data_IF_518590496328
#
_entry.id   IF_518590496328
#
_cell.length_a   1.000
_cell.length_b   1.000
_cell.length_c   1.000
_cell.angle_alpha   90.00
_cell.angle_beta   90.00
_cell.angle_gamma   90.00
#
_symmetry.space_group_name_H-M   'P 1'
#
loop_
_entity.id
_entity.type
_entity.pdbx_description
1 polymer ?
#
# COMPACT_ATOMS: atom_id res chain seq x y z
N UNK A 1 -1.24 -19.74 -9.39
CA UNK A 1 -1.81 -20.35 -8.44
C UNK A 1 -3.08 -18.55 -7.83
N UNK A 2 -2.15 -17.85 -7.92
CA UNK A 2 -2.85 -16.26 -7.06
C UNK A 2 -3.81 -16.01 -8.20
N UNK A 3 -3.48 -15.97 -9.55
CA UNK A 3 -4.59 -15.30 -10.53
C UNK A 3 -5.66 -16.20 -10.29
N UNK A 4 -6.23 -17.49 -9.58
CA UNK A 4 -7.07 -18.46 -9.77
C UNK A 4 -8.47 -18.81 -8.50
N UNK A 5 -7.06 -17.77 -7.39
CA UNK A 5 -7.86 -17.46 -6.31
C UNK A 5 -8.67 -15.98 -6.35
N UNK A 6 -8.11 -15.09 -6.92
CA UNK A 6 -8.36 -13.96 -7.14
C UNK A 6 -9.70 -14.07 -8.22
N UNK A 7 -9.95 -14.51 -9.46
CA UNK A 7 -10.88 -14.90 -10.38
C UNK A 7 -11.66 -16.03 -9.71
N UNK A 8 -11.64 -16.61 -8.80
CA UNK A 8 -12.37 -17.79 -7.71
C UNK A 8 -13.66 -16.30 -6.81
N UNK A 9 -12.88 -15.97 -6.12
CA UNK A 9 -13.26 -14.91 -5.74
C UNK A 9 -13.68 -14.08 -6.25
N UNK A 10 -13.69 -13.48 -7.54
CA UNK A 10 -14.65 -12.71 -8.15
C UNK A 10 -15.69 -13.10 -8.75
N UNK A 11 -16.01 -14.24 -9.38
CA UNK A 11 -16.87 -15.34 -9.65
C UNK A 11 -17.73 -15.97 -8.41
N UNK A 12 -17.17 -16.17 -7.28
CA UNK A 12 -18.25 -16.12 -6.40
C UNK A 12 -18.83 -15.53 -5.70
N UNK A 13 -18.18 -13.85 -5.61
CA UNK A 13 -18.70 -13.29 -5.00
C UNK A 13 -19.43 -12.10 -5.41
N UNK A 14 -19.99 -10.83 -4.40
CA UNK A 14 -21.43 -10.31 -4.53
C UNK A 14 -21.91 -9.86 -5.99
N UNK A 15 -20.72 -9.50 -6.85
CA UNK A 15 -20.74 -8.91 -8.50
C UNK A 15 -20.78 -10.27 -9.31
N UNK A 16 -20.63 -11.47 -9.14
CA UNK A 16 -20.96 -12.88 -9.79
C UNK A 16 -21.68 -13.33 -9.22
N UNK A 17 -21.63 -14.59 -8.98
CA UNK A 17 -22.67 -15.78 -8.71
C UNK A 17 -23.41 -15.23 -7.25
N UNK A 18 -22.66 -14.57 -6.14
CA UNK A 18 -23.41 -13.94 -5.29
C UNK A 18 -23.42 -15.00 -4.26
N UNK A 19 -23.04 -15.97 -4.25
CA UNK A 19 -22.53 -17.50 -3.63
C UNK A 19 -22.36 -16.83 -1.73
N UNK A 20 -21.57 -15.88 -1.69
CA UNK A 20 -20.80 -15.18 -0.73
C UNK A 20 -21.17 -14.24 -0.15
N UNK A 21 -22.16 -13.53 -0.09
CA UNK A 21 -22.15 -12.06 0.87
C UNK A 21 -20.85 -11.15 1.44
N UNK A 22 -20.83 -9.78 1.52
CA UNK A 22 -20.00 -9.12 1.55
C UNK A 22 -19.92 -9.24 3.21
N UNK A 23 -20.36 -10.34 3.87
CA UNK A 23 -20.58 -10.35 5.66
C UNK A 23 -19.21 -9.55 6.29
N UNK A 24 -19.85 -9.37 7.54
CA UNK A 24 -18.42 -8.35 8.29
C UNK A 24 -17.38 -9.83 8.84
N UNK A 25 -17.80 -11.19 8.88
CA UNK A 25 -16.40 -12.11 8.72
C UNK A 25 -15.57 -12.81 7.94
N UNK A 26 -15.92 -12.32 6.38
CA UNK A 26 -15.82 -12.42 5.42
C UNK A 26 -13.92 -11.18 5.11
N UNK A 27 -14.87 -9.61 5.43
CA UNK A 27 -14.12 -8.98 5.86
C UNK A 27 -12.91 -9.01 6.29
N UNK A 28 -13.27 -9.63 7.95
CA UNK A 28 -12.42 -9.89 8.72
C UNK A 28 -11.27 -11.26 8.19
N UNK A 29 -11.76 -11.84 7.95
CA UNK A 29 -11.05 -12.78 7.29
C UNK A 29 -10.15 -12.84 6.32
N UNK A 30 -10.45 -11.46 5.53
CA UNK A 30 -9.65 -11.10 4.31
C UNK A 30 -8.83 -10.13 5.31
N UNK A 31 -9.21 -9.20 6.27
CA UNK A 31 -7.90 -8.16 6.61
C UNK A 31 -6.85 -8.67 7.38
N UNK A 32 -7.68 -10.27 8.04
CA UNK A 32 -6.51 -10.83 8.72
C UNK A 32 -5.22 -11.52 8.23
N UNK A 33 -5.82 -11.88 7.21
CA UNK A 33 -4.88 -12.67 5.72
C UNK A 33 -4.15 -11.90 5.34
N UNK A 34 -4.28 -10.72 4.96
CA UNK A 34 -3.45 -9.15 4.71
C UNK A 34 -2.42 -8.76 5.41
N UNK A 35 -2.98 -9.06 6.81
CA UNK A 35 -2.08 -8.42 7.87
C UNK A 35 -1.14 -9.78 8.22
N UNK A 36 -1.37 -11.08 7.96
CA UNK A 36 -0.65 -11.98 8.16
C UNK A 36 0.74 -12.28 7.26
N UNK A 37 0.20 -12.24 5.55
CA UNK A 37 0.86 -12.08 4.65
C UNK A 37 1.97 -10.92 5.13
N UNK A 38 1.53 -9.83 5.38
CA UNK A 38 2.34 -8.73 5.79
C UNK A 38 3.43 -9.06 6.65
N UNK A 39 2.90 -9.73 7.90
CA UNK A 39 3.30 -9.93 8.74
C UNK A 39 5.14 -10.87 8.76
N UNK A 40 4.66 -11.90 7.91
CA UNK A 40 5.42 -13.15 7.58
C UNK A 40 6.76 -12.26 6.46
N UNK A 41 6.02 -11.47 5.72
CA UNK A 41 7.33 -10.61 4.83
C UNK A 41 8.09 -9.98 5.32
N UNK A 42 7.95 -9.28 7.07
CA UNK A 42 8.28 -8.37 7.41
C UNK A 42 9.67 -9.35 8.18
N UNK A 43 9.15 -10.66 8.54
CA UNK A 43 9.86 -11.46 9.47
C UNK A 43 10.92 -12.11 8.27
N UNK A 44 10.48 -12.87 7.38
CA UNK A 44 11.65 -13.05 6.19
C UNK A 44 12.45 -11.86 5.43
N UNK A 45 12.39 -11.09 6.16
CA UNK A 45 13.22 -9.65 5.55
C UNK A 45 14.30 -9.40 6.27
N UNK A 46 15.63 -9.57 5.71
CA UNK A 46 16.66 -9.14 6.38
C UNK A 46 17.54 -8.03 6.90
N UNK A 47 17.07 -7.70 8.01
CA UNK A 47 17.14 -6.44 8.57
C UNK A 47 18.33 -5.59 7.80
N UNK A 48 19.52 -6.24 8.33
CA UNK A 48 20.53 -5.69 7.79
C UNK A 48 20.98 -5.47 6.46
N UNK A 49 20.53 -6.48 5.44
CA UNK A 49 20.45 -5.67 3.94
C UNK A 49 19.63 -5.08 3.97
N UNK A 50 18.38 -4.57 4.68
CA UNK A 50 17.25 -3.43 4.45
C UNK A 50 18.28 -2.12 4.82
N UNK A 51 18.74 -2.01 5.79
CA UNK A 51 19.39 -0.85 6.40
C UNK A 51 20.46 -0.34 5.51
N UNK A 52 21.71 -1.60 4.64
CA UNK A 52 22.68 -1.50 3.54
C UNK A 52 21.99 -1.10 2.54
N UNK A 53 20.06 -0.86 2.33
CA UNK A 53 19.79 -0.64 1.13
C UNK A 53 18.83 0.23 0.91
N UNK A 54 18.57 0.88 2.42
CA UNK A 54 17.52 1.60 2.51
C UNK A 54 17.56 2.83 1.64
N UNK A 55 18.65 3.67 0.93
CA UNK A 55 18.52 4.34 0.35
C UNK A 55 17.69 4.21 -1.13
N UNK A 56 18.16 3.26 -1.74
CA UNK A 56 18.47 2.39 -2.87
C UNK A 56 16.42 1.96 -2.62
N UNK A 57 15.59 1.60 -1.62
CA UNK A 57 14.26 1.19 -1.84
C UNK A 57 13.76 2.57 -1.36
N UNK A 58 14.23 3.57 -0.62
CA UNK A 58 13.67 4.59 -0.70
C UNK A 58 13.34 5.62 -2.04
N UNK A 59 14.53 5.72 -3.33
CA UNK A 59 14.35 5.71 -4.77
C UNK A 59 13.27 5.15 -5.29
N UNK A 60 13.45 3.70 -4.78
CA UNK A 60 12.54 2.66 -5.73
C UNK A 60 11.23 3.01 -5.32
N UNK A 61 10.55 3.32 -3.89
CA UNK A 61 9.67 3.27 -3.51
C UNK A 61 9.22 4.64 -4.18
N UNK A 62 9.83 5.89 -3.83
CA UNK A 62 9.80 7.17 -4.81
C UNK A 62 9.22 7.50 -6.04
N UNK A 63 10.21 6.38 -6.71
CA UNK A 63 9.62 6.84 -8.27
C UNK A 63 8.60 5.46 -8.37
N UNK A 64 8.41 4.32 -7.89
CA UNK A 64 7.00 3.68 -8.01
C UNK A 64 5.73 4.08 -7.17
N UNK A 65 5.40 4.82 -6.06
CA UNK A 65 4.10 5.87 -6.02
C UNK A 65 4.22 7.07 -6.97
N UNK A 66 5.52 7.93 -7.16
CA UNK A 66 5.05 9.49 -8.07
C UNK A 66 4.67 9.20 -9.31
N UNK A 67 5.73 7.84 -10.37
CA UNK A 67 4.87 7.64 -11.53
C UNK A 67 3.57 7.14 -11.74
N UNK A 68 3.15 6.36 -11.20
CA UNK A 68 1.49 6.28 -10.96
C UNK A 68 0.48 7.11 -10.35
N UNK A 69 0.98 7.96 -9.41
CA UNK A 69 0.38 9.00 -8.83
C UNK A 69 0.28 9.97 -10.25
N UNK A 70 1.27 10.44 -10.95
CA UNK A 70 0.94 11.60 -11.90
C UNK A 70 -0.18 11.15 -13.55
N UNK A 71 0.29 9.83 -13.51
CA UNK A 71 -0.38 9.03 -14.63
C UNK A 71 -1.97 9.15 -13.81
N UNK A 72 -2.27 8.61 -12.38
CA UNK A 72 -3.28 8.58 -12.45
C UNK A 72 -4.24 9.65 -12.21
N UNK A 73 -3.85 10.80 -11.55
CA UNK A 73 -4.11 12.23 -11.56
C UNK A 73 -4.40 12.43 -13.01
N UNK A 74 -3.45 12.16 -14.19
CA UNK A 74 -3.76 12.77 -15.09
C UNK A 74 -5.33 12.28 -15.66
N UNK A 75 -5.34 10.56 -15.64
CA UNK A 75 -6.47 9.97 -16.61
C UNK A 75 -7.55 10.32 -15.75
N UNK A 76 -7.60 10.54 -13.77
CA UNK A 76 -8.62 10.56 -13.51
C UNK A 76 -9.52 12.03 -13.82
N UNK A 77 -8.17 13.11 -13.73
CA UNK A 77 -9.22 14.25 -14.30
C UNK A 77 -8.90 14.74 -15.73
N UNK A 78 -8.67 14.33 -16.85
CA UNK A 78 -8.51 14.62 -18.14
C UNK A 78 -9.62 13.50 -18.36
N UNK A 79 -9.33 12.15 -18.32
CA UNK A 79 -10.36 11.31 -19.17
C UNK A 79 -11.58 10.94 -18.60
N UNK A 80 -11.32 10.88 -17.19
CA UNK A 80 -12.39 10.84 -16.22
C UNK A 80 -13.22 11.62 -15.83
N UNK A 81 -12.79 12.66 -15.71
CA UNK A 81 -13.43 13.81 -15.95
C UNK A 81 -13.99 14.22 -14.17
N UNK A 82 -12.94 13.47 -13.15
CA UNK A 82 -13.43 13.78 -11.83
C UNK A 82 -12.89 14.91 -11.23
N UNK A 83 -13.42 15.38 -9.83
CA UNK A 83 -12.91 16.46 -8.99
C UNK A 83 -11.62 16.33 -9.10
N UNK A 84 -10.30 17.30 -8.47
CA UNK A 84 -9.24 17.20 -8.70
C UNK A 84 -8.81 16.36 -7.22
N UNK A 85 -10.07 16.49 -6.34
CA UNK A 85 -9.60 15.65 -4.77
C UNK A 85 -9.87 13.62 -5.36
N UNK A 86 -11.34 13.48 -5.95
CA UNK A 86 -11.37 12.20 -6.11
C UNK A 86 -10.08 12.00 -7.42
N UNK A 87 -9.35 12.24 -8.22
CA UNK A 87 -8.39 12.24 -9.40
C UNK A 87 -7.45 11.77 -8.27
N UNK A 88 -7.07 12.64 -7.42
CA UNK A 88 -5.61 12.65 -6.42
C UNK A 88 -5.78 11.00 -5.60
N UNK A 89 -7.42 10.43 -5.22
CA UNK A 89 -7.66 9.53 -4.05
C UNK A 89 -7.81 8.42 -5.63
N UNK A 90 -8.24 8.11 -6.35
CA UNK A 90 -8.13 7.15 -7.34
C UNK A 90 -6.06 7.01 -7.26
N UNK A 91 -5.68 8.00 -7.97
CA UNK A 91 -4.08 8.20 -7.95
C UNK A 91 -3.58 7.34 -7.14
N UNK A 92 -3.62 7.66 -5.77
CA UNK A 92 -3.39 7.00 -4.30
C UNK A 92 -3.77 5.37 -4.57
N UNK A 93 -4.41 5.13 -4.66
CA UNK A 93 -5.08 3.52 -4.78
C UNK A 93 -4.36 3.01 -5.95
N UNK A 94 -3.80 3.63 -7.03
CA UNK A 94 -2.45 2.81 -7.97
C UNK A 94 -1.54 3.29 -7.93
N UNK A 95 -1.08 4.38 -6.57
CA UNK A 95 0.00 3.93 -6.50
C UNK A 95 0.57 3.73 -5.27
N UNK A 96 0.01 2.90 -4.43
CA UNK A 96 -0.33 1.83 -3.60
C UNK A 96 0.14 0.44 -3.87
N UNK A 97 1.18 -0.39 -4.01
CA UNK A 97 1.38 -1.24 -3.80
C UNK A 97 1.62 -2.79 -2.92
N UNK A 98 0.71 -3.65 -2.82
CA UNK A 98 0.73 -4.45 -2.23
C UNK A 98 1.47 -5.66 -2.43
N UNK A 99 2.29 -6.22 -1.60
CA UNK A 99 3.30 -7.58 -1.70
C UNK A 99 2.93 -8.58 -2.47
N UNK A 100 1.60 -8.49 -3.30
CA UNK A 100 0.92 -10.11 -3.80
C UNK A 100 1.69 -10.92 -4.37
N UNK A 101 2.96 -10.53 -4.93
CA UNK A 101 3.92 -11.42 -5.32
C UNK A 101 4.93 -11.74 -4.44
N UNK A 102 4.30 -11.58 -2.90
CA UNK A 102 5.69 -12.12 -1.80
C UNK A 102 5.68 -13.24 -1.86
N UNK A 103 4.49 -13.81 -1.28
CA UNK A 103 4.18 -15.73 -1.25
C UNK A 103 4.90 -16.58 -2.41
N UNK A 104 4.99 -15.81 -3.89
CA UNK A 104 5.50 -16.24 -4.80
C UNK A 104 7.00 -16.68 -4.54
N UNK A 105 7.73 -15.09 -4.39
CA UNK A 105 8.72 -15.27 -3.98
C UNK A 105 9.68 -16.23 -2.77
N UNK A 106 8.94 -16.13 -2.00
CA UNK A 106 9.10 -16.92 -0.89
C UNK A 106 8.87 -18.06 -0.68
N UNK A 107 8.26 -18.64 -1.85
CA UNK A 107 8.32 -20.05 -2.64
C UNK A 107 9.46 -20.78 -2.79
N UNK A 108 9.90 -19.50 -4.02
CA UNK A 108 10.68 -20.01 -4.99
C UNK A 108 12.61 -19.98 -4.25
N UNK A 109 12.65 -19.89 -2.45
CA UNK A 109 13.50 -19.38 -1.84
C UNK A 109 14.22 -18.86 -2.32
N UNK A 110 13.66 -17.14 -2.91
CA UNK A 110 15.05 -16.00 -3.38
C UNK A 110 14.33 -15.06 -2.45
N UNK A 111 13.67 -15.50 -1.55
CA UNK A 111 12.97 -14.21 -0.84
C UNK A 111 14.40 -12.79 0.03
N UNK A 112 15.59 -13.24 0.01
CA UNK A 112 16.83 -12.72 0.29
C UNK A 112 17.09 -12.17 -0.81
N UNK A 113 16.91 -12.00 -1.91
CA UNK A 113 17.90 -11.54 -2.89
C UNK A 113 17.63 -9.64 -2.77
N UNK A 114 18.55 -9.44 -3.04
CA UNK A 114 18.95 -7.85 -3.14
C UNK A 114 17.96 -7.23 -3.24
N UNK A 115 17.48 -7.70 -4.73
CA UNK A 115 16.33 -7.27 -5.32
C UNK A 115 15.12 -7.11 -5.19
N UNK A 116 14.39 -7.82 -4.58
CA UNK A 116 13.40 -8.63 -3.10
C UNK A 116 13.53 -7.38 -2.24
N UNK A 117 14.75 -7.60 -1.35
CA UNK A 117 14.66 -6.66 -0.51
C UNK A 117 14.44 -5.41 -0.25
N UNK A 118 15.21 -4.82 -1.65
CA UNK A 118 14.80 -3.44 -2.19
C UNK A 118 12.95 -3.19 -2.66
N UNK A 119 12.62 -3.78 -3.17
CA UNK A 119 11.02 -3.91 -3.60
C UNK A 119 10.18 -3.93 -2.23
N UNK A 120 10.44 -4.72 -1.50
CA UNK A 120 9.42 -4.91 0.10
C UNK A 120 9.82 -3.95 0.80
N UNK A 121 11.07 -2.84 0.66
CA UNK A 121 11.49 -1.76 0.84
C UNK A 121 10.86 -0.43 0.65
N UNK A 122 10.55 -0.99 -0.52
CA UNK A 122 10.11 0.49 -1.11
C UNK A 122 8.07 0.07 -1.37
N UNK A 123 8.31 -0.82 -0.93
CA UNK A 123 6.48 -1.12 -0.64
C UNK A 123 6.19 -0.81 0.89
N UNK A 124 7.02 -0.58 2.00
CA UNK A 124 6.85 0.16 3.17
C UNK A 124 6.42 1.27 2.77
N UNK A 125 7.22 1.94 1.88
CA UNK A 125 7.35 3.63 1.67
C UNK A 125 6.05 3.99 0.99
N UNK A 126 5.75 2.84 -0.03
CA UNK A 126 4.65 3.73 -1.04
C UNK A 126 3.79 3.36 -0.25
N UNK A 127 3.51 2.50 0.60
CA UNK A 127 2.31 2.54 1.40
C UNK A 127 2.16 3.27 2.68
N UNK A 128 3.19 3.70 3.15
CA UNK A 128 3.52 5.16 4.03
C UNK A 128 2.73 6.57 3.14
N UNK A 129 3.38 6.30 2.53
CA UNK A 129 2.66 7.49 1.43
C UNK A 129 1.22 7.86 0.65
N UNK A 130 1.44 6.12 0.77
CA UNK A 130 -0.05 6.72 0.23
C UNK A 130 -1.38 7.10 1.32
N UNK A 131 -0.88 6.38 2.34
CA UNK A 131 -1.71 6.51 3.67
C UNK A 131 -2.01 8.13 3.88
N UNK A 132 -0.39 8.30 4.14
CA UNK A 132 -0.64 9.88 4.01
C UNK A 132 -1.21 10.86 3.30
N UNK A 133 -0.70 10.31 2.18
CA UNK A 133 -1.58 11.48 0.99
C UNK A 133 -3.10 10.89 1.24
N UNK A 134 -3.58 9.93 1.74
CA UNK A 134 -5.31 9.68 1.94
C UNK A 134 -5.79 10.21 3.01
N UNK A 135 -4.85 10.14 3.96
CA UNK A 135 -5.62 11.17 5.92
C UNK A 135 -5.62 13.00 5.21
N UNK A 136 -4.38 12.86 4.44
CA UNK A 136 -4.57 14.98 3.72
C UNK A 136 -5.64 14.91 3.15
N UNK A 137 -5.99 14.13 2.14
CA UNK A 137 -6.94 14.35 1.16
C UNK A 137 -8.60 14.58 1.86
N UNK A 138 -8.69 13.16 2.69
CA UNK A 138 -9.77 12.85 3.39
C UNK A 138 -10.26 14.30 4.21
N UNK A 139 -8.61 14.91 5.03
CA UNK A 139 -9.01 15.78 5.80
C UNK A 139 -9.45 17.12 5.06
N UNK A 140 -8.87 17.57 3.97
CA UNK A 140 -9.20 18.55 2.79
C UNK A 140 -10.78 18.59 2.56
N UNK A 141 -11.24 17.48 1.77
CA UNK A 141 -12.22 16.91 1.56
C UNK A 141 -13.31 17.09 3.00
N UNK A 142 -13.35 16.69 4.01
CA UNK A 142 -14.55 16.90 5.14
C UNK A 142 -14.12 18.26 5.78
N UNK A 143 -13.41 18.87 5.22
CA UNK A 143 -13.36 20.40 5.83
C UNK A 143 -12.91 20.63 7.12
N UNK A 144 -12.16 19.32 7.88
CA UNK A 144 -11.86 19.38 9.14
C UNK A 144 -10.00 19.75 9.43
N UNK A 145 -9.90 20.37 8.81
CA UNK A 145 -8.09 20.78 8.49
C UNK A 145 -8.29 22.20 10.10
N UNK A 146 -8.31 21.84 10.92
CA UNK A 146 -7.51 22.51 12.08
C UNK A 146 -6.26 22.85 12.21
N UNK A 147 -5.47 23.49 12.60
CA UNK A 147 -4.16 23.69 12.96
C UNK A 147 -4.32 22.88 13.73
N UNK A 148 -4.72 22.37 14.77
CA UNK A 148 -3.97 21.02 15.17
C UNK A 148 -4.27 19.43 14.48
N UNK A 149 -4.61 19.81 13.25
CA UNK A 149 -4.96 18.13 12.07
C UNK A 149 -3.65 18.09 11.56
N UNK A 150 -2.60 19.52 11.52
CA UNK A 150 -1.43 19.59 10.48
C UNK A 150 -0.13 19.10 11.89
N UNK A 151 -0.16 19.04 13.44
CA UNK A 151 0.00 18.61 14.37
C UNK A 151 0.00 17.19 14.63
N UNK A 152 -1.06 16.45 14.75
CA UNK A 152 -1.60 15.32 14.59
C UNK A 152 -0.69 14.62 13.66
N UNK A 153 -0.20 15.14 12.18
CA UNK A 153 -0.14 14.61 10.97
C UNK A 153 1.29 14.32 11.30
N UNK A 154 1.82 15.46 11.64
CA UNK A 154 2.95 15.70 11.79
C UNK A 154 3.77 14.40 12.75
N UNK A 155 2.88 14.80 14.23
CA UNK A 155 3.41 13.88 15.12
C UNK A 155 3.33 12.45 14.74
N UNK A 156 2.43 11.99 14.06
CA UNK A 156 2.20 10.50 13.81
C UNK A 156 3.29 9.84 12.79
N UNK A 157 3.72 10.59 11.37
CA UNK A 157 4.42 10.73 10.69
C UNK A 157 6.05 10.90 11.35
N UNK A 158 6.50 11.94 12.37
CA UNK A 158 7.90 11.58 13.04
C UNK A 158 7.66 10.40 14.14
N UNK A 159 6.56 9.68 14.99
CA UNK A 159 6.75 8.79 15.35
C UNK A 159 6.97 7.12 14.45
N UNK A 160 6.33 7.32 13.40
CA UNK A 160 6.26 6.04 12.35
C UNK A 160 7.65 6.09 11.73
N UNK A 161 8.56 7.20 11.70
CA UNK A 161 9.66 7.84 11.36
C UNK A 161 10.70 7.17 12.38
N UNK A 162 10.45 7.62 13.81
CA UNK A 162 11.20 7.19 14.53
C UNK A 162 11.47 5.72 15.29
N UNK A 163 9.98 5.13 14.80
CA UNK A 163 9.96 3.45 15.32
C UNK A 163 10.96 3.00 14.15
N UNK A 164 10.81 3.33 13.04
CA UNK A 164 11.33 2.51 11.98
C UNK A 164 12.87 2.70 12.38
N UNK A 165 13.41 3.83 12.85
CA UNK A 165 15.19 4.33 13.22
C UNK A 165 15.37 3.55 14.39
N UNK A 166 14.32 3.66 15.70
CA UNK A 166 14.78 2.88 16.66
C UNK A 166 14.66 1.14 16.65
N UNK A 167 13.61 0.63 15.96
CA UNK A 167 14.03 -0.82 15.60
C UNK A 167 15.19 -1.45 14.42
#
# INVERSE_FOLDING_TARGET
YLLGLIIAGAVIGPHGLNLVLRDSSIILSGTAGLLYIMFLSGLDMDMSDFRRNSWRSLIFGGYTFCVPLAFGILAGYYILGFPIYSSILLAGLFASQTLIAYPIVSKLGIARDKAVTIAVGGTVITDTLALLLLTVIVGMATGNVDDMFWWRLAGSVSLCIAIIVFL
#
